data_IF_664812932636
#
_entry.id   IF_664812932636
#
_cell.length_a   1.000
_cell.length_b   1.000
_cell.length_c   1.000
_cell.angle_alpha   90.00
_cell.angle_beta   90.00
_cell.angle_gamma   90.00
#
_symmetry.space_group_name_H-M   'P 1'
#
loop_
_entity.id
_entity.type
_entity.pdbx_description
1 polymer ?
#
# COMPACT_ATOMS: atom_id res chain seq x y z
N UNK A 1 10.06 -4.33 16.42
CA UNK A 1 9.29 -3.81 15.66
C UNK A 1 8.09 -5.33 14.55
N UNK A 2 7.08 -5.56 15.08
CA UNK A 2 6.71 -6.66 14.18
C UNK A 2 6.18 -6.17 12.67
N UNK A 3 6.88 -6.58 11.41
CA UNK A 3 6.77 -5.58 10.19
C UNK A 3 5.40 -6.71 9.52
N UNK A 4 4.81 -5.33 8.88
CA UNK A 4 3.38 -6.19 7.80
C UNK A 4 3.64 -5.58 6.47
N UNK A 5 4.63 -6.31 6.04
CA UNK A 5 4.76 -5.55 4.60
C UNK A 5 4.33 -6.47 3.63
N UNK A 6 4.11 -7.79 3.57
CA UNK A 6 3.35 -8.31 2.84
C UNK A 6 2.53 -9.45 3.28
N UNK A 7 1.23 -9.56 2.57
CA UNK A 7 0.06 -10.13 3.11
C UNK A 7 0.32 -11.45 3.04
N UNK A 8 -0.07 -12.68 3.86
CA UNK A 8 0.66 -13.90 4.12
C UNK A 8 -0.40 -14.71 3.01
N UNK A 9 0.12 -15.96 2.50
CA UNK A 9 -0.68 -17.08 1.65
C UNK A 9 -2.04 -17.00 1.99
N UNK A 10 -2.42 -17.30 3.41
CA UNK A 10 -3.87 -17.32 3.69
C UNK A 10 -4.51 -16.02 3.66
N UNK A 11 -3.99 -15.03 4.25
CA UNK A 11 -5.47 -14.05 4.07
C UNK A 11 -5.32 -13.12 2.17
N UNK A 12 -3.93 -13.70 1.60
CA UNK A 12 -4.76 -13.78 0.49
C UNK A 12 -5.61 -14.28 -0.12
N UNK A 13 -5.46 -15.56 0.11
CA UNK A 13 -6.90 -16.59 -0.46
C UNK A 13 -8.24 -16.61 0.04
N UNK A 14 -8.26 -15.60 1.17
CA UNK A 14 -9.34 -15.21 2.17
C UNK A 14 -10.34 -14.12 1.24
N UNK A 15 -8.72 -13.28 0.97
CA UNK A 15 -9.15 -11.79 0.27
C UNK A 15 -9.81 -12.21 -1.87
N UNK A 16 -8.85 -13.44 -1.94
CA UNK A 16 -9.67 -13.57 -3.27
C UNK A 16 -11.18 -14.54 -3.58
N UNK A 17 -11.70 -15.41 -2.03
CA UNK A 17 -13.14 -15.63 -2.06
C UNK A 17 -14.19 -14.80 -1.86
N UNK A 18 -12.92 -13.46 -1.30
CA UNK A 18 -14.29 -12.16 -1.44
C UNK A 18 -14.80 -11.52 -2.82
N UNK A 19 -14.97 -12.46 -3.77
CA UNK A 19 -15.03 -11.59 -4.83
C UNK A 19 -16.77 -11.49 -4.90
N UNK A 20 -16.87 -10.09 -5.02
CA UNK A 20 -18.18 -9.82 -5.03
C UNK A 20 -18.26 -8.69 -6.26
N UNK A 21 -19.61 -8.60 -6.43
CA UNK A 21 -19.74 -7.24 -7.14
C UNK A 21 -19.37 -6.16 -7.09
N UNK A 22 -19.00 -4.59 -7.30
CA UNK A 22 -18.59 -3.21 -7.82
C UNK A 22 -17.57 -3.12 -6.76
N UNK A 23 -16.80 -1.96 -7.04
CA UNK A 23 -15.24 -1.85 -6.71
C UNK A 23 -14.91 -1.75 -5.40
N UNK A 24 -13.84 -2.39 -4.77
CA UNK A 24 -12.80 -2.32 -3.78
C UNK A 24 -12.33 -1.31 -3.05
N UNK A 25 -12.38 -0.35 -2.38
CA UNK A 25 -11.55 0.70 -1.57
C UNK A 25 -10.16 -0.01 -0.97
N UNK A 26 -8.60 0.02 -1.30
CA UNK A 26 -7.75 0.22 -0.64
C UNK A 26 -7.18 1.02 0.20
N UNK A 27 -7.83 0.76 1.59
CA UNK A 27 -7.35 2.10 2.68
C UNK A 27 -5.23 1.32 2.76
N UNK A 28 -4.83 2.24 2.40
CA UNK A 28 -3.03 2.11 3.07
C UNK A 28 -2.75 3.17 3.72
N UNK A 29 -1.97 2.49 5.05
CA UNK A 29 -1.33 3.41 5.74
C UNK A 29 0.24 2.60 5.67
N UNK A 30 0.94 3.78 4.96
CA UNK A 30 2.50 3.32 5.36
C UNK A 30 3.51 4.00 6.16
N UNK A 31 4.25 3.45 6.68
CA UNK A 31 5.16 3.74 7.35
C UNK A 31 6.93 3.55 6.85
N UNK A 32 8.11 4.52 6.14
CA UNK A 32 8.72 4.30 5.49
C UNK A 32 9.80 4.20 6.44
N UNK A 33 11.13 3.25 5.96
CA UNK A 33 12.01 2.83 6.81
C UNK A 33 12.82 4.23 6.46
N UNK A 34 14.03 5.09 7.35
CA UNK A 34 14.93 5.77 7.26
C UNK A 34 15.77 5.47 5.80
N UNK A 35 16.14 3.76 5.85
CA UNK A 35 16.76 3.43 5.10
C UNK A 35 16.13 2.39 4.02
N UNK A 36 16.06 2.25 2.66
CA UNK A 36 15.43 1.35 1.89
C UNK A 36 16.38 0.10 2.34
N UNK A 37 16.02 -1.59 2.06
CA UNK A 37 16.20 -2.65 2.83
C UNK A 37 16.30 -3.31 1.73
N UNK A 38 17.22 -2.88 0.38
CA UNK A 38 17.60 -3.66 -0.80
C UNK A 38 18.74 -4.50 -0.73
N UNK A 39 18.31 -5.81 -1.11
CA UNK A 39 19.15 -6.79 -0.90
C UNK A 39 20.91 -6.59 -1.45
N UNK A 40 20.87 -5.57 -2.13
CA UNK A 40 22.25 -5.09 -3.34
C UNK A 40 22.84 -3.93 -1.88
N UNK A 41 22.24 -3.51 -1.03
CA UNK A 41 22.83 -2.46 0.55
C UNK A 41 22.87 -1.45 -0.74
N UNK A 42 22.44 -0.95 -1.65
CA UNK A 42 22.55 0.55 -1.88
C UNK A 42 21.66 1.34 -1.20
N UNK A 43 22.41 2.75 -0.75
CA UNK A 43 21.86 3.62 -0.12
C UNK A 43 20.89 4.52 -0.41
N UNK A 44 19.52 4.31 -0.27
CA UNK A 44 18.54 5.33 -0.97
C UNK A 44 17.47 5.10 0.19
N UNK A 45 16.34 6.13 0.65
CA UNK A 45 15.88 6.58 1.76
C UNK A 45 15.08 5.56 1.38
N UNK A 46 13.75 5.50 2.24
CA UNK A 46 12.47 4.45 2.05
C UNK A 46 11.19 5.34 1.45
N UNK A 47 11.38 6.06 1.57
CA UNK A 47 10.61 7.39 0.78
C UNK A 47 10.93 7.36 -0.57
N UNK A 48 12.35 7.62 -0.71
CA UNK A 48 12.77 7.38 -2.64
C UNK A 48 12.89 6.29 -3.07
N UNK A 49 12.64 5.06 -2.59
CA UNK A 49 12.19 3.73 -2.72
C UNK A 49 10.70 3.83 -2.91
N UNK A 50 9.93 4.35 -2.25
CA UNK A 50 8.53 4.25 -2.50
C UNK A 50 7.90 5.17 -3.68
N UNK A 51 8.86 6.29 -3.75
CA UNK A 51 8.18 6.88 -4.91
C UNK A 51 8.54 6.76 -6.12
N UNK A 52 9.75 5.74 -6.42
CA UNK A 52 10.29 4.67 -7.30
C UNK A 52 9.53 3.67 -7.82
N UNK A 53 8.97 3.02 -6.82
CA UNK A 53 7.55 2.28 -6.73
C UNK A 53 6.81 2.44 -6.99
N UNK A 54 5.90 3.95 -6.64
CA UNK A 54 4.70 4.42 -6.98
C UNK A 54 4.63 4.62 -8.42
N UNK A 55 6.00 5.49 -9.40
CA UNK A 55 6.25 5.48 -10.38
C UNK A 55 6.12 4.20 -11.60
N UNK A 56 6.21 3.09 -11.42
CA UNK A 56 6.75 2.36 -11.85
C UNK A 56 5.42 1.11 -11.77
N UNK A 57 4.80 1.18 -10.51
CA UNK A 57 3.24 1.01 -10.58
C UNK A 57 2.70 1.46 -11.18
N UNK A 58 2.25 2.39 -11.40
CA UNK A 58 1.38 3.89 -11.55
C UNK A 58 0.63 3.49 -12.82
N UNK A 59 1.21 2.97 -13.99
CA UNK A 59 0.76 2.78 -15.23
C UNK A 59 0.29 1.68 -15.23
N UNK A 60 0.31 0.37 -14.78
CA UNK A 60 -0.29 -1.10 -14.25
C UNK A 60 -1.24 -0.69 -13.60
N UNK A 61 -1.28 -0.08 -12.40
CA UNK A 61 -2.41 0.49 -11.53
C UNK A 61 -3.81 0.90 -12.37
N UNK A 62 -3.37 2.39 -12.95
CA UNK A 62 -4.18 2.34 -13.88
C UNK A 62 -5.11 1.70 -15.14
N UNK A 63 -3.99 0.52 -15.51
CA UNK A 63 -4.43 0.24 -16.94
C UNK A 63 -5.07 -0.34 -16.46
N UNK A 64 -5.75 -1.28 -15.17
CA UNK A 64 -6.46 -2.26 -14.20
C UNK A 64 -7.53 -1.42 -13.91
N UNK A 65 -7.89 -0.32 -14.21
CA UNK A 65 -8.74 0.54 -13.86
C UNK A 65 -8.55 1.17 -12.40
N UNK A 66 -7.34 1.11 -11.92
CA UNK A 66 -7.25 1.29 -10.66
C UNK A 66 -7.03 3.25 -10.75
N UNK A 67 -7.60 3.75 -9.41
CA UNK A 67 -7.98 4.82 -9.13
C UNK A 67 -7.64 5.51 -7.61
N UNK A 68 -6.65 6.51 -7.35
CA UNK A 68 -6.26 7.18 -6.22
C UNK A 68 -7.64 8.06 -5.93
N UNK A 69 -8.28 7.29 -5.04
CA UNK A 69 -9.87 8.74 -4.80
C UNK A 69 -9.26 8.86 -3.28
N UNK A 70 -8.31 9.27 -3.04
CA UNK A 70 -7.83 10.04 -1.67
C UNK A 70 -6.60 9.32 -1.33
N UNK A 71 -5.67 10.96 -0.87
CA UNK A 71 -4.16 10.59 -0.71
C UNK A 71 -3.83 11.93 0.32
N UNK A 72 -3.16 11.71 1.43
CA UNK A 72 -2.88 12.51 2.56
C UNK A 72 -1.62 12.02 3.14
N UNK A 73 -1.18 13.48 3.68
CA UNK A 73 0.01 12.96 4.77
C UNK A 73 -0.64 13.63 6.36
N UNK A 74 -0.33 12.37 6.61
CA UNK A 74 -1.00 12.36 8.12
C UNK A 74 0.50 13.65 9.36
N UNK A 75 -0.74 14.49 9.78
CA UNK A 75 0.05 15.19 10.60
C UNK A 75 -0.10 14.88 11.97
N UNK A 76 -1.11 14.22 13.00
CA UNK A 76 -1.43 13.80 14.05
C UNK A 76 -2.13 12.18 14.31
N UNK A 77 -1.54 11.93 14.93
CA UNK A 77 -2.13 10.76 15.77
C UNK A 77 -3.55 11.30 17.08
N UNK A 78 -4.63 11.86 16.70
CA UNK A 78 -5.38 12.58 17.77
C UNK A 78 -5.79 11.86 18.68
N UNK A 79 -6.36 10.32 18.34
CA UNK A 79 -6.91 9.32 18.98
C UNK A 79 -5.80 8.16 18.20
N UNK A 80 -5.39 7.31 19.43
CA UNK A 80 -4.51 6.44 18.82
C UNK A 80 -3.05 5.76 19.83
N UNK A 81 -1.96 4.89 19.76
CA UNK A 81 -0.94 5.00 20.39
C UNK A 81 0.22 5.45 19.42
N UNK A 82 0.68 6.46 20.14
CA UNK A 82 1.34 8.21 19.62
C UNK A 82 2.84 7.18 19.35
N UNK A 83 2.94 6.37 19.92
CA UNK A 83 4.60 5.92 19.86
C UNK A 83 4.82 4.41 18.71
N UNK A 84 3.72 4.18 18.63
CA UNK A 84 4.05 2.73 17.74
C UNK A 84 3.20 2.84 16.32
N UNK A 85 1.95 3.80 16.30
CA UNK A 85 1.16 3.90 14.80
C UNK A 85 1.43 5.47 14.58
N UNK A 86 2.78 5.28 13.64
CA UNK A 86 2.45 6.66 12.88
C UNK A 86 2.95 6.34 11.48
N UNK A 87 2.18 7.23 10.24
CA UNK A 87 2.31 6.93 9.16
C UNK A 87 2.81 7.96 8.19
N UNK A 88 3.89 7.92 7.34
CA UNK A 88 4.29 8.83 6.43
C UNK A 88 3.31 9.39 5.37
N UNK A 89 2.82 8.39 4.56
CA UNK A 89 1.60 8.63 3.99
C UNK A 89 0.20 7.57 3.87
N UNK A 90 -0.83 7.86 3.77
CA UNK A 90 -1.86 7.64 4.04
C UNK A 90 -3.16 7.97 2.49
N UNK A 91 -3.75 6.41 2.05
CA UNK A 91 -4.18 6.80 0.62
C UNK A 91 -5.57 5.71 0.40
N UNK A 92 -6.20 5.89 -0.44
CA UNK A 92 -7.25 4.93 -0.62
C UNK A 92 -7.10 4.91 -2.12
N UNK A 93 -6.73 3.19 -2.68
CA UNK A 93 -6.37 3.53 -3.70
C UNK A 93 -7.99 2.07 -4.22
N UNK A 94 -9.05 2.89 -5.23
CA UNK A 94 -10.20 2.24 -6.10
C UNK A 94 -9.94 1.39 -7.23
N UNK A 95 -10.40 -0.24 -6.82
CA UNK A 95 -10.18 -1.28 -8.04
C UNK A 95 -11.41 -1.36 -8.19
N UNK A 96 -12.07 -1.42 -9.70
CA UNK A 96 -13.21 -1.90 -10.41
C UNK A 96 -13.77 -3.36 -10.10
N UNK A 97 -12.66 -4.31 -9.43
CA UNK A 97 -13.41 -5.37 -8.76
C UNK A 97 -12.18 -5.88 -7.76
N UNK A 98 -12.62 -7.06 -7.54
CA UNK A 98 -11.05 -8.06 -6.71
C UNK A 98 -10.47 -8.50 -7.33
N UNK A 99 -10.88 -8.82 -8.63
CA UNK A 99 -10.26 -9.97 -9.59
C UNK A 99 -8.81 -8.67 -10.52
N UNK A 100 -9.30 -7.21 -10.53
CA UNK A 100 -8.37 -6.58 -11.14
C UNK A 100 -7.20 -6.19 -10.35
N UNK A 101 -7.50 -6.25 -8.91
CA UNK A 101 -6.50 -6.28 -7.98
C UNK A 101 -5.58 -7.62 -7.89
N UNK A 102 -5.98 -8.42 -8.03
CA UNK A 102 -5.45 -9.98 -8.35
C UNK A 102 -4.85 -9.80 -9.26
N UNK A 103 -4.59 -9.40 -10.83
CA UNK A 103 -4.01 -9.32 -11.76
C UNK A 103 -3.03 -8.16 -11.67
N UNK A 104 -2.67 -7.57 -10.89
CA UNK A 104 -2.05 -6.82 -10.56
C UNK A 104 -0.69 -7.09 -10.02
N UNK A 105 -0.90 -8.15 -9.14
CA UNK A 105 -0.46 -8.91 -8.00
C UNK A 105 0.53 -9.69 -8.81
#
# INVERSE_FOLDING_TARGET
MTDYLDPTKETFAKFREMDRPGPIHMLNLVKFREKAAYPDGRDVSGADAYKCYSRESGPVFRGLGGRQVWIGKPELMLIGPQDSEQWDIAFIAEYPSVQAFVTML
#
